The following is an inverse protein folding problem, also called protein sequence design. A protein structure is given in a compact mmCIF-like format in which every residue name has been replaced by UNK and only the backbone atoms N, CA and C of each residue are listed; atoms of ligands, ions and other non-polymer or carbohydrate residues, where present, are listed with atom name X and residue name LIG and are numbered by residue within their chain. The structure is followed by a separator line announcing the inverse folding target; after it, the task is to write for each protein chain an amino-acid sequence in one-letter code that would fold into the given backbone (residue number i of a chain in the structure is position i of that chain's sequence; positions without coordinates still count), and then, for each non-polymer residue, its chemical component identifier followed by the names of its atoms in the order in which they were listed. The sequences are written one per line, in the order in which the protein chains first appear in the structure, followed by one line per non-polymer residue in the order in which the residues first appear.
data_IF_834406705832
#
_entry.id   IF_834406705832
#
_cell.length_a   1.000
_cell.length_b   1.000
_cell.length_c   1.000
_cell.angle_alpha   90.00
_cell.angle_beta   90.00
_cell.angle_gamma   90.00
#
_symmetry.space_group_name_H-M   'P 1'
#
loop_
_entity.id
_entity.type
_entity.pdbx_description
1 polymer ?
#
# COMPACT_ATOMS: atom_id res chain seq x y z
N UNK A 1 -20.14 -1.23 -1.86
CA UNK A 1 -19.93 -1.38 -0.97
C UNK A 1 -18.32 -1.42 -0.23
N UNK A 2 -17.79 -0.08 0.62
CA UNK A 2 -16.72 -0.02 0.85
C UNK A 2 -16.16 -1.15 1.58
N UNK A 3 -14.48 -1.51 1.07
CA UNK A 3 -13.58 -2.37 1.97
C UNK A 3 -13.44 -1.91 3.88
N UNK A 4 -14.50 -1.00 4.28
CA UNK A 4 -14.52 -1.03 5.85
C UNK A 4 -14.11 -2.38 7.07
N UNK A 5 -15.56 -3.54 6.54
CA UNK A 5 -15.48 -4.57 7.08
C UNK A 5 -14.70 -5.60 6.77
N UNK A 6 -13.36 -5.37 5.86
CA UNK A 6 -12.13 -6.09 6.03
C UNK A 6 -11.15 -6.03 6.58
N UNK A 7 -11.14 -4.72 7.52
CA UNK A 7 -9.79 -4.41 8.34
C UNK A 7 -10.30 -5.30 9.49
N UNK A 8 -8.45 -5.83 9.92
CA UNK A 8 -8.47 -6.69 10.90
C UNK A 8 -7.99 -5.40 12.12
N UNK A 9 -8.88 -5.03 12.92
CA UNK A 9 -8.18 -4.21 13.87
C UNK A 9 -6.86 -4.29 15.34
N UNK A 10 -6.76 -5.64 14.25
CA UNK A 10 -5.85 -6.25 16.00
C UNK A 10 -4.19 -6.80 14.53
N UNK A 11 -4.23 -6.20 13.54
CA UNK A 11 -3.31 -6.69 12.59
C UNK A 11 -2.13 -5.96 13.13
N UNK A 12 -0.71 -6.53 13.35
CA UNK A 12 0.18 -5.79 13.49
C UNK A 12 1.00 -4.67 12.53
N UNK A 13 0.22 -4.83 11.01
CA UNK A 13 0.56 -4.07 10.30
C UNK A 13 -0.34 -2.32 10.51
N UNK A 14 -1.22 -2.71 10.76
CA UNK A 14 -2.17 -1.44 11.53
C UNK A 14 -1.66 -0.45 12.32
N UNK A 15 -1.02 -1.39 13.14
CA UNK A 15 -0.84 -0.59 14.37
C UNK A 15 0.63 0.16 14.17
N UNK A 16 2.09 -0.54 13.32
CA UNK A 16 2.99 -0.35 13.29
C UNK A 16 2.62 0.96 11.97
N UNK A 17 1.86 1.10 11.32
CA UNK A 17 1.46 2.59 10.11
C UNK A 17 1.01 3.42 10.51
N UNK A 18 0.19 3.49 12.21
CA UNK A 18 0.04 4.53 12.75
C UNK A 18 0.85 5.01 13.53
N UNK A 19 2.23 4.73 13.61
CA UNK A 19 3.34 5.18 14.44
C UNK A 19 4.16 5.27 13.01
N UNK A 20 4.54 5.10 12.31
CA UNK A 20 5.28 4.89 10.69
C UNK A 20 5.11 6.29 10.28
N UNK A 21 3.84 7.17 10.05
CA UNK A 21 3.00 8.26 9.75
C UNK A 21 3.93 9.52 10.50
N UNK A 22 3.82 9.28 11.77
CA UNK A 22 3.68 10.25 12.85
C UNK A 22 5.34 10.32 13.23
N UNK A 23 6.19 9.29 13.18
CA UNK A 23 7.54 9.01 14.03
C UNK A 23 8.34 9.45 13.06
N UNK A 24 9.09 10.44 12.40
CA UNK A 24 9.80 10.34 11.47
C UNK A 24 11.22 9.87 11.56
N UNK A 25 12.26 9.26 13.14
CA UNK A 25 13.21 8.25 12.70
C UNK A 25 12.60 6.92 12.15
N UNK A 26 11.09 6.70 12.29
CA UNK A 26 10.71 5.30 11.97
C UNK A 26 10.37 5.48 10.00
N UNK A 27 9.98 6.66 9.99
CA UNK A 27 10.33 6.44 8.30
C UNK A 27 11.16 6.72 7.49
N UNK A 28 12.10 7.50 8.34
CA UNK A 28 13.68 7.49 7.84
C UNK A 28 14.27 6.68 7.57
N UNK A 29 14.17 5.03 8.73
CA UNK A 29 14.18 3.77 8.59
C UNK A 29 14.03 2.95 7.58
N UNK A 30 12.29 3.36 6.87
CA UNK A 30 11.62 2.62 6.19
C UNK A 30 11.84 2.17 4.72
N UNK A 31 13.41 2.69 4.07
CA UNK A 31 13.87 2.39 3.38
C UNK A 31 14.83 1.47 3.44
N UNK A 32 15.98 1.22 4.76
CA UNK A 32 17.01 0.82 5.15
C UNK A 32 17.44 -0.34 6.14
N UNK A 33 16.15 -0.43 7.02
CA UNK A 33 15.65 -1.28 7.88
C UNK A 33 14.63 -1.64 8.03
N UNK A 34 13.14 -2.02 7.00
CA UNK A 34 12.07 -2.04 6.92
C UNK A 34 11.68 -4.17 8.32
N UNK A 35 13.28 -4.56 7.98
CA UNK A 35 12.98 -5.99 8.26
C UNK A 35 12.59 -6.01 10.12
N UNK A 36 13.78 -4.38 10.56
CA UNK A 36 13.71 -4.14 11.94
C UNK A 36 12.12 -3.58 12.36
N UNK A 37 12.05 -2.75 12.37
CA UNK A 37 10.52 -2.54 12.24
C UNK A 37 9.90 -2.87 11.97
N UNK A 38 9.46 -4.00 11.22
CA UNK A 38 8.73 -5.38 10.75
C UNK A 38 8.98 -6.04 12.23
N UNK A 39 10.24 -6.56 12.79
CA UNK A 39 10.65 -7.41 14.19
C UNK A 39 10.09 -6.11 15.43
N UNK A 40 10.18 -5.21 15.27
CA UNK A 40 9.62 -4.42 16.67
C UNK A 40 8.28 -4.55 16.71
N UNK A 41 7.71 -4.19 15.53
CA UNK A 41 6.48 -4.46 15.85
C UNK A 41 5.46 -6.01 16.02
N UNK A 42 6.02 -6.86 15.68
CA UNK A 42 6.15 -8.05 15.88
C UNK A 42 4.88 -8.70 14.78
N UNK A 43 5.33 -7.99 13.59
CA UNK A 43 4.49 -8.29 11.70
C UNK A 43 5.11 -9.88 11.77
N UNK A 44 3.71 -10.67 10.97
CA UNK A 44 4.12 -12.12 10.91
C UNK A 44 5.10 -11.90 9.39
N UNK A 45 5.23 -12.90 8.70
CA UNK A 45 6.28 -13.31 7.92
C UNK A 45 5.55 -12.60 6.74
N UNK A 46 3.95 -13.31 6.50
CA UNK A 46 2.98 -13.09 5.45
C UNK A 46 2.87 -11.23 5.24
N UNK A 47 2.45 -10.59 6.43
CA UNK A 47 2.94 -8.63 6.53
C UNK A 47 4.01 -8.58 6.27
N UNK A 48 5.28 -8.84 6.57
CA UNK A 48 6.34 -8.16 6.20
C UNK A 48 6.61 -8.87 4.55
N UNK A 49 6.33 -9.56 4.36
CA UNK A 49 6.39 -9.82 2.61
C UNK A 49 5.41 -8.82 1.85
N UNK A 50 4.13 -9.04 2.56
CA UNK A 50 3.08 -8.07 1.52
C UNK A 50 3.58 -6.73 1.22
N UNK A 51 4.48 -6.10 2.63
CA UNK A 51 4.75 -4.54 2.47
C UNK A 51 5.90 -4.25 1.44
N UNK A 52 7.35 -5.42 1.86
CA UNK A 52 8.48 -5.76 1.15
C UNK A 52 7.88 -5.69 -0.39
N UNK A 53 7.08 -6.50 -0.55
CA UNK A 53 6.96 -7.01 -2.38
C UNK A 53 5.74 -6.05 -2.75
N UNK A 54 5.43 -5.00 -2.06
CA UNK A 54 4.69 -3.51 -2.67
C UNK A 54 3.44 -4.39 -2.83
N UNK A 55 2.46 -5.26 -2.53
CA UNK A 55 1.30 -6.09 -3.08
C UNK A 55 0.35 -5.64 -2.35
N UNK A 56 -0.74 -4.90 -2.88
CA UNK A 56 -1.39 -4.17 -2.45
C UNK A 56 -2.94 -4.85 -2.29
N UNK A 57 -2.97 -6.26 -3.18
CA UNK A 57 -3.95 -7.29 -2.77
C UNK A 57 -3.52 -7.95 -1.66
N UNK A 58 -2.43 -8.14 -1.66
CA UNK A 58 -2.24 -9.27 -0.30
C UNK A 58 -2.10 -8.42 0.99
N UNK A 59 -2.00 -7.12 0.80
CA UNK A 59 -1.94 -6.37 1.99
C UNK A 59 -3.41 -6.10 2.29
N UNK A 60 -4.46 -5.96 1.64
CA UNK A 60 -5.70 -5.76 1.59
C UNK A 60 -6.80 -7.11 2.04
N UNK A 61 -6.18 -8.55 1.74
CA UNK A 61 -6.03 -9.74 1.71
C UNK A 61 -6.17 -10.24 3.31
N UNK A 62 -5.23 -9.67 3.74
CA UNK A 62 -4.26 -10.02 5.04
C UNK A 62 -4.89 -8.66 6.26
N UNK A 63 -6.00 -7.93 5.55
CA UNK A 63 -6.61 -6.82 6.34
C UNK A 63 -6.23 -5.69 6.62
N UNK A 64 -5.30 -5.46 6.16
CA UNK A 64 -4.47 -3.68 5.74
C UNK A 64 -5.71 -2.64 5.72
N UNK A 65 -5.85 -2.00 6.63
CA UNK A 65 -6.71 -0.92 6.32
C UNK A 65 -6.54 -0.06 5.04
N UNK A 66 -7.78 0.10 4.10
CA UNK A 66 -7.22 0.63 2.89
C UNK A 66 -6.78 1.99 2.43
N UNK A 67 -6.97 2.32 3.66
CA UNK A 67 -6.50 4.24 4.38
C UNK A 67 -4.80 3.91 4.25
N UNK A 68 -4.12 2.72 4.76
CA UNK A 68 -2.93 2.72 4.87
C UNK A 68 -2.22 2.09 3.72
N UNK A 69 -2.66 1.22 2.79
CA UNK A 69 -2.03 0.75 1.48
C UNK A 69 -1.57 1.70 0.67
N UNK A 70 -2.18 2.85 0.31
CA UNK A 70 -1.85 3.87 -0.85
C UNK A 70 -0.61 4.64 0.31
N UNK A 71 -0.85 4.71 1.44
CA UNK A 71 0.23 5.51 2.40
C UNK A 71 2.18 4.47 2.46
N UNK A 72 1.44 3.08 2.29
CA UNK A 72 2.92 2.33 2.28
C UNK A 72 3.47 2.15 1.19
N UNK A 73 2.74 2.35 0.00
CA UNK A 73 3.33 2.40 -1.08
C UNK A 73 4.60 4.00 -1.57
N UNK A 74 3.46 5.18 -0.81
CA UNK A 74 3.87 6.08 -1.13
C UNK A 74 5.48 5.99 -0.17
N UNK A 75 5.79 5.42 1.01
CA UNK A 75 7.34 5.46 1.62
C UNK A 75 8.01 4.68 1.10
N UNK A 76 7.75 3.86 -0.35
CA UNK A 76 8.19 3.53 -1.15
C UNK A 76 9.03 4.29 -2.75
N UNK A 77 7.98 4.88 -3.19
CA UNK A 77 7.92 5.62 -4.70
C UNK A 77 8.04 7.02 -4.54
N UNK A 78 7.90 7.48 -2.97
CA UNK A 78 7.54 9.02 -2.71
C UNK A 78 6.42 9.60 -2.76
N UNK A 79 5.92 11.33 -2.73
CA UNK A 79 5.33 11.90 -2.92
C UNK A 79 4.95 12.34 -4.16
N UNK A 80 5.87 12.46 -4.88
CA UNK A 80 6.46 13.03 -6.37
C UNK A 80 5.26 11.97 -7.73
N UNK A 81 4.56 11.19 -7.08
CA UNK A 81 4.34 9.70 -8.00
C UNK A 81 2.59 10.45 -7.52
N UNK A 82 1.80 11.38 -7.35
CA UNK A 82 0.54 11.59 -7.38
C UNK A 82 -0.03 12.16 -8.48
N UNK A 83 0.98 12.26 -9.76
CA UNK A 83 1.04 12.28 -11.20
C UNK A 83 0.12 11.02 -12.00
N UNK A 84 -0.89 10.69 -11.91
CA UNK A 84 -1.94 9.31 -12.80
C UNK A 84 -0.56 8.66 -13.81
N UNK A 85 0.51 8.38 -13.70
CA UNK A 85 1.93 7.51 -14.70
C UNK A 85 2.79 7.23 -13.88
N UNK A 86 2.25 6.95 -12.44
CA UNK A 86 3.53 6.82 -11.67
C UNK A 86 3.48 5.23 -11.43
N UNK A 87 4.99 4.80 -10.57
CA UNK A 87 5.32 3.36 -10.19
C UNK A 87 3.93 2.59 -9.25
N UNK A 88 3.50 3.64 -8.35
CA UNK A 88 2.56 3.34 -7.69
C UNK A 88 1.56 2.60 -8.43
N UNK A 89 0.92 3.22 -9.90
CA UNK A 89 -0.24 2.47 -10.32
C UNK A 89 0.33 1.02 -11.25
N UNK A 90 1.76 0.92 -11.07
CA UNK A 90 1.92 -0.16 -11.36
C UNK A 90 1.89 -1.46 -10.96
N UNK A 91 1.72 -1.31 -9.61
CA UNK A 91 1.17 -2.15 -8.07
C UNK A 91 0.15 -2.23 -8.85
N UNK A 92 -1.04 -1.91 -8.56
CA UNK A 92 -2.17 -1.78 -8.85
C UNK A 92 -2.84 -2.41 -10.09
N UNK A 93 -1.86 -1.80 -10.93
CA UNK A 93 -2.20 -2.52 -12.29
C UNK A 93 -1.56 -4.38 -12.28
N UNK A 94 -0.86 -4.65 -11.39
CA UNK A 94 -0.10 -6.02 -11.43
C UNK A 94 -1.07 -7.03 -10.46
N UNK A 95 -1.80 -5.93 -9.30
CA UNK A 95 -3.16 -6.90 -8.39
C UNK A 95 -4.29 -6.84 -9.20
N UNK A 96 -4.74 -5.76 -9.45
CA UNK A 96 -5.97 -5.40 -10.40
C UNK A 96 -5.94 -5.84 -11.73
N UNK A 97 -5.41 -6.14 -12.83
CA UNK A 97 -5.22 -5.81 -14.12
C UNK A 97 -6.85 -6.04 -14.82
N UNK A 98 -7.58 -6.74 -14.58
CA UNK A 98 -9.10 -6.80 -15.31
C UNK A 98 -9.88 -5.06 -14.86
N UNK A 99 -9.57 -4.78 -14.01
CA UNK A 99 -10.34 -3.40 -13.26
C UNK A 99 -9.28 -2.45 -13.59
N UNK A 100 -7.90 -2.55 -13.62
CA UNK A 100 -7.05 -1.22 -14.36
C UNK A 100 -7.33 -1.00 -15.81
N UNK A 101 -7.44 -2.07 -16.28
CA UNK A 101 -7.66 -2.27 -17.88
C UNK A 101 -9.07 -1.58 -18.39
N UNK A 102 -10.46 -1.88 -17.76
CA UNK A 102 -11.87 -0.79 -17.36
C UNK A 102 -11.36 0.25 -17.53
N UNK A 103 -10.90 0.60 -15.94
CA UNK A 103 -10.49 1.90 -16.15
C UNK A 103 -9.82 2.86 -17.02
N UNK A 104 -8.80 2.15 -17.16
CA UNK A 104 -8.00 2.91 -18.47
C UNK A 104 -9.03 3.10 -19.48
N UNK A 105 -9.65 1.89 -20.29
CA UNK A 105 -10.67 2.32 -21.19
C UNK A 105 -11.46 3.57 -21.40
N UNK A 106 -12.25 3.47 -19.90
CA UNK A 106 -13.12 4.67 -19.33
C UNK A 106 -12.55 6.12 -19.96
N UNK A 107 -11.54 6.37 -19.05
CA UNK A 107 -10.71 7.07 -19.53
C UNK A 107 -9.95 7.90 -21.03
N UNK A 108 -9.76 6.85 -21.43
CA UNK A 108 -9.38 7.31 -23.18
C UNK A 108 -10.73 7.53 -23.82
N UNK A 109 -11.92 6.96 -23.18
CA UNK A 109 -12.86 7.47 -24.00
C UNK A 109 -13.59 8.73 -23.18
N UNK A 110 -13.09 9.11 -22.04
CA UNK A 110 -13.57 10.82 -21.74
C UNK A 110 -12.42 12.12 -22.52
N UNK A 111 -11.21 11.52 -22.84
CA UNK A 111 -10.70 12.37 -23.61
C UNK A 111 -10.77 12.49 -25.15
N UNK A 112 -11.40 11.45 -25.47
CA UNK A 112 -11.38 11.68 -26.60
C UNK A 112 -12.78 12.69 -27.45
N UNK A 113 -13.43 12.87 -26.37
CA UNK A 113 -14.89 14.22 -26.49
C UNK A 113 -14.27 15.43 -26.17
#
# INVERSE_FOLDING_TARGET
MGNVERCDTTLPTNEMMFYVRRDPALRARWLTDLPGIAKEFGLSRAEYEAIRDQDPKRLMDLGVHQYYVPQILRLFFGAAQNANASAALQCYRRAFPEETAKAMALETRREGT
#
